data_IF_571541533344
#
_entry.id   IF_571541533344
#
_cell.length_a   1.000
_cell.length_b   1.000
_cell.length_c   1.000
_cell.angle_alpha   90.00
_cell.angle_beta   90.00
_cell.angle_gamma   90.00
#
_symmetry.space_group_name_H-M   'P 1'
#
loop_
_entity.id
_entity.type
_entity.pdbx_description
1 polymer ?
#
# COMPACT_ATOMS: atom_id res chain seq x y z
N UNK A 1 38.32 -1.19 -17.36
CA UNK A 1 37.72 -1.08 -18.52
C UNK A 1 39.44 -0.64 -19.69
N UNK A 2 39.23 -1.80 -20.34
CA UNK A 2 40.78 -1.38 -21.06
C UNK A 2 40.58 -0.50 -22.51
N UNK A 3 41.40 0.68 -21.86
CA UNK A 3 41.13 1.70 -22.97
C UNK A 3 41.71 1.82 -24.46
N UNK A 4 41.01 1.88 -25.18
CA UNK A 4 41.09 1.79 -26.76
C UNK A 4 41.30 3.31 -27.55
N UNK A 5 41.84 2.64 -28.43
CA UNK A 5 42.10 4.23 -29.21
C UNK A 5 40.86 4.71 -30.42
N UNK A 6 40.22 3.92 -30.23
CA UNK A 6 38.54 4.14 -30.69
C UNK A 6 38.27 5.42 -29.70
N UNK A 7 38.00 5.63 -28.52
CA UNK A 7 37.71 6.62 -27.25
C UNK A 7 38.56 7.73 -27.79
N UNK A 8 39.74 7.83 -27.72
CA UNK A 8 40.24 9.35 -28.68
C UNK A 8 39.97 9.70 -29.95
N UNK A 9 40.22 8.59 -30.73
CA UNK A 9 39.62 8.94 -32.27
C UNK A 9 38.02 9.69 -31.92
N UNK A 10 37.01 9.76 -31.26
CA UNK A 10 35.36 9.98 -31.89
C UNK A 10 35.52 10.78 -30.19
N UNK A 11 35.78 10.78 -29.27
CA UNK A 11 35.45 11.22 -27.83
C UNK A 11 37.00 12.01 -27.17
N UNK A 12 38.10 12.23 -27.81
CA UNK A 12 39.32 12.64 -27.24
C UNK A 12 39.63 12.66 -25.59
N UNK A 13 39.34 11.38 -25.43
CA UNK A 13 39.48 11.19 -23.99
C UNK A 13 41.14 10.17 -24.15
N UNK A 14 42.14 10.92 -23.16
CA UNK A 14 43.45 10.33 -23.53
C UNK A 14 43.70 9.25 -22.39
N UNK A 15 42.92 8.89 -21.86
CA UNK A 15 42.99 8.04 -20.78
C UNK A 15 41.58 7.27 -20.06
N UNK A 16 41.73 5.76 -19.32
CA UNK A 16 40.48 5.62 -18.67
C UNK A 16 39.52 6.23 -18.05
N UNK A 17 40.05 6.76 -16.93
CA UNK A 17 39.27 7.88 -16.10
C UNK A 17 38.46 8.89 -16.93
N UNK A 18 39.14 9.59 -18.01
CA UNK A 18 38.20 10.45 -19.07
C UNK A 18 36.95 10.19 -19.62
N UNK A 19 37.39 8.41 -20.19
CA UNK A 19 36.30 7.73 -20.54
C UNK A 19 35.34 7.25 -19.60
N UNK A 20 35.42 7.15 -18.30
CA UNK A 20 34.34 6.55 -17.26
C UNK A 20 33.93 7.62 -16.94
N UNK A 21 34.36 9.34 -17.00
CA UNK A 21 33.74 10.30 -16.88
C UNK A 21 32.80 10.51 -17.55
N UNK A 22 33.22 10.47 -19.01
CA UNK A 22 32.75 10.38 -20.03
C UNK A 22 31.32 10.30 -20.31
N UNK A 23 31.44 8.79 -19.94
CA UNK A 23 30.03 8.16 -19.39
C UNK A 23 29.33 8.37 -18.88
N UNK A 24 29.57 8.12 -17.49
CA UNK A 24 28.88 9.02 -16.83
C UNK A 24 27.84 10.19 -16.89
N UNK A 25 28.78 11.10 -17.76
CA UNK A 25 28.33 12.81 -17.95
C UNK A 25 27.25 12.51 -18.88
N UNK A 26 27.45 11.50 -19.53
CA UNK A 26 26.56 11.12 -21.07
C UNK A 26 25.33 10.18 -20.16
N UNK A 27 25.16 9.50 -19.22
CA UNK A 27 24.24 9.01 -18.87
C UNK A 27 22.71 9.84 -18.72
N UNK A 28 21.82 9.61 -19.85
CA UNK A 28 20.87 10.78 -19.85
C UNK A 28 20.04 10.58 -18.10
N UNK A 29 19.57 11.57 -17.73
CA UNK A 29 18.71 11.23 -16.14
C UNK A 29 17.44 10.12 -16.70
N UNK A 30 17.14 9.22 -16.28
CA UNK A 30 16.43 8.19 -16.62
C UNK A 30 14.94 8.38 -15.97
N UNK A 31 14.17 9.27 -17.50
CA UNK A 31 12.57 9.86 -17.36
C UNK A 31 12.33 8.39 -16.19
N UNK A 32 12.68 7.44 -15.78
CA UNK A 32 11.57 6.42 -15.25
C UNK A 32 12.27 6.68 -13.77
N UNK A 33 11.86 7.82 -12.49
CA UNK A 33 12.16 8.07 -11.38
C UNK A 33 10.90 6.11 -10.39
N UNK A 34 11.13 6.12 -9.59
CA UNK A 34 10.63 5.26 -8.42
C UNK A 34 9.01 5.68 -8.74
N UNK A 35 8.37 6.80 -9.14
CA UNK A 35 7.02 7.52 -9.11
C UNK A 35 6.62 6.27 -10.45
N UNK A 36 7.40 6.43 -11.44
CA UNK A 36 7.40 5.56 -12.78
C UNK A 36 6.48 4.25 -12.67
N UNK A 37 7.20 3.28 -11.49
CA UNK A 37 6.76 2.04 -11.56
C UNK A 37 5.57 1.70 -10.08
N UNK A 38 5.42 2.88 -9.13
CA UNK A 38 4.35 2.69 -8.10
C UNK A 38 3.71 4.29 -7.94
N UNK A 39 2.70 3.88 -7.56
CA UNK A 39 1.50 4.78 -7.19
C UNK A 39 1.66 4.89 -5.83
N UNK A 40 1.97 6.58 -5.46
CA UNK A 40 3.22 6.28 -4.17
C UNK A 40 1.31 7.22 -2.95
N UNK A 41 0.96 7.60 -3.91
CA UNK A 41 -0.60 8.16 -3.76
C UNK A 41 -1.20 7.38 -3.14
N UNK A 42 -1.42 5.99 -4.17
CA UNK A 42 -2.05 4.84 -3.44
C UNK A 42 -1.80 4.01 -2.36
N UNK A 43 -0.64 4.20 -2.44
CA UNK A 43 0.30 3.21 -1.01
C UNK A 43 -0.07 4.23 0.18
N UNK A 44 0.26 5.04 0.40
CA UNK A 44 0.05 6.23 1.57
C UNK A 44 -1.30 6.87 2.00
N UNK A 45 -2.30 6.58 0.98
CA UNK A 45 -4.18 6.20 1.49
C UNK A 45 -4.38 5.00 1.91
N UNK A 46 -3.71 3.70 2.00
CA UNK A 46 -3.81 2.60 2.21
C UNK A 46 -2.68 2.25 3.82
N UNK A 47 -1.78 3.46 4.06
CA UNK A 47 -0.85 3.23 5.27
C UNK A 47 -1.69 3.84 6.23
N UNK A 48 -2.40 3.99 6.42
CA UNK A 48 -3.77 4.87 7.30
C UNK A 48 -4.48 3.74 8.16
N UNK A 49 -4.84 2.90 7.22
CA UNK A 49 -5.40 1.98 7.21
C UNK A 49 -4.84 0.75 8.03
N UNK A 50 -3.64 0.08 7.35
CA UNK A 50 -2.49 -0.11 7.92
C UNK A 50 -2.29 -0.18 9.42
N UNK A 51 -1.91 1.22 9.09
CA UNK A 51 -1.45 2.12 10.90
C UNK A 51 -2.49 0.83 11.59
N UNK A 52 -4.01 1.42 11.55
CA UNK A 52 -5.10 1.39 12.68
C UNK A 52 -5.16 -0.36 13.11
N UNK A 53 -4.63 -1.17 11.91
CA UNK A 53 -5.12 -2.52 11.94
C UNK A 53 -3.64 -2.76 12.53
N UNK A 54 -2.91 -2.66 12.53
CA UNK A 54 -0.94 -2.81 13.58
C UNK A 54 -1.54 -2.86 14.75
N UNK A 55 -2.30 -1.70 15.17
CA UNK A 55 -2.47 -1.25 16.25
C UNK A 55 -3.39 -1.94 17.23
N UNK A 56 -4.32 -2.91 15.92
CA UNK A 56 -5.65 -3.53 16.80
C UNK A 56 -4.75 -4.76 16.83
N UNK A 57 -3.71 -5.81 15.97
CA UNK A 57 -2.69 -6.79 15.98
C UNK A 57 -2.33 -6.29 17.62
N UNK A 58 -1.33 -5.46 17.70
CA UNK A 58 -0.75 -5.31 18.75
C UNK A 58 -1.34 -5.29 20.47
N UNK A 59 -2.73 -4.94 20.22
CA UNK A 59 -3.43 -4.63 21.47
C UNK A 59 -3.52 -6.39 21.78
N UNK A 60 -4.43 -7.39 20.34
CA UNK A 60 -4.50 -8.35 20.94
C UNK A 60 -3.32 -9.03 21.22
N UNK A 61 -2.26 -8.82 21.17
CA UNK A 61 -0.85 -10.23 21.47
C UNK A 61 -0.69 -9.63 23.07
N UNK A 62 -0.59 -11.04 23.57
CA UNK A 62 -1.14 -10.86 24.81
C UNK A 62 -2.21 -11.05 26.06
N UNK A 63 -3.00 -11.29 24.77
CA UNK A 63 -4.55 -11.43 25.48
C UNK A 63 -4.45 -13.18 25.63
N UNK A 64 -5.00 -13.39 27.16
CA UNK A 64 -5.15 -15.09 27.08
C UNK A 64 -6.43 -15.17 26.31
N UNK A 65 -7.60 -14.98 26.01
CA UNK A 65 -8.32 -15.25 25.32
C UNK A 65 -8.67 -14.08 23.89
N UNK A 66 -7.73 -13.89 22.85
CA UNK A 66 -7.48 -13.66 22.22
C UNK A 66 -9.04 -13.62 20.54
N UNK A 67 -9.77 -14.47 20.74
CA UNK A 67 -11.08 -15.00 20.36
C UNK A 67 -12.07 -13.68 20.29
N UNK A 68 -12.04 -13.77 22.07
CA UNK A 68 -13.32 -13.07 22.42
C UNK A 68 -12.99 -11.47 22.79
N UNK A 69 -11.68 -10.72 22.64
CA UNK A 69 -11.57 -9.52 22.11
C UNK A 69 -11.36 -9.38 21.13
N UNK A 70 -10.90 -9.83 20.01
CA UNK A 70 -11.19 -9.89 18.19
C UNK A 70 -12.46 -10.09 18.47
N UNK A 71 -13.45 -10.33 18.83
CA UNK A 71 -15.09 -10.42 18.62
C UNK A 71 -15.59 -8.86 19.08
N UNK A 72 -15.15 -8.75 20.30
CA UNK A 72 -15.39 -7.00 20.98
C UNK A 72 -14.37 -6.33 20.00
N UNK A 73 -13.99 -5.88 19.87
CA UNK A 73 -12.96 -4.92 18.87
C UNK A 73 -14.15 -5.27 17.18
N UNK A 74 -14.27 -6.29 16.42
CA UNK A 74 -15.18 -6.28 15.66
C UNK A 74 -16.63 -5.93 15.66
N UNK A 75 -17.38 -6.13 16.69
CA UNK A 75 -18.29 -5.14 17.12
C UNK A 75 -18.51 -3.87 17.80
N UNK A 76 -17.13 -3.32 18.29
CA UNK A 76 -17.13 -2.03 18.60
C UNK A 76 -16.98 -0.96 17.14
N UNK A 77 -15.85 -1.51 16.69
CA UNK A 77 -15.91 -0.79 15.31
C UNK A 77 -17.03 -1.52 14.21
N UNK A 78 -17.98 -1.84 14.43
CA UNK A 78 -19.29 -1.76 14.01
C UNK A 78 -20.12 -0.94 14.36
N UNK A 79 -20.03 -0.39 15.40
CA UNK A 79 -21.60 0.18 16.30
C UNK A 79 -20.69 1.72 16.04
N UNK A 80 -19.52 2.25 16.17
CA UNK A 80 -19.09 3.32 16.09
C UNK A 80 -19.12 4.33 14.39
N UNK A 81 -19.37 3.24 13.44
CA UNK A 81 -19.86 3.81 11.95
C UNK A 81 -20.84 4.98 12.04
N UNK A 82 -20.50 5.97 11.33
CA UNK A 82 -21.58 7.27 11.33
C UNK A 82 -23.29 6.80 11.04
N UNK A 83 -24.10 7.05 11.83
CA UNK A 83 -25.22 6.32 11.44
C UNK A 83 -25.95 6.47 10.47
N UNK A 84 -25.59 7.46 9.69
CA UNK A 84 -25.99 7.64 7.99
C UNK A 84 -25.33 6.64 6.86
N UNK A 85 -23.97 6.58 6.97
CA UNK A 85 -23.72 5.35 6.31
C UNK A 85 -24.05 4.01 6.54
N UNK A 86 -24.86 3.44 7.67
CA UNK A 86 -25.74 2.32 8.28
C UNK A 86 -26.65 2.14 7.07
N UNK A 87 -27.32 3.34 7.22
CA UNK A 87 -29.07 3.36 6.40
C UNK A 87 -29.05 3.01 5.29
N UNK A 88 -28.16 4.02 4.25
CA UNK A 88 -27.57 3.19 2.92
C UNK A 88 -27.00 1.92 2.52
N UNK A 89 -25.94 1.59 3.57
CA UNK A 89 -25.50 0.36 3.74
C UNK A 89 -26.72 -0.70 3.11
N UNK A 90 -27.58 -0.59 4.58
CA UNK A 90 -28.73 -1.92 4.32
C UNK A 90 -29.38 -2.03 3.34
N UNK A 91 -30.06 -0.56 2.63
CA UNK A 91 -30.48 -0.35 1.65
C UNK A 91 -30.19 -1.02 0.50
N UNK A 92 -28.77 -0.65 0.55
CA UNK A 92 -28.20 -1.21 -0.45
C UNK A 92 -27.84 -2.75 -1.11
N UNK A 93 -27.58 -2.93 -0.03
CA UNK A 93 -26.87 -4.46 1.04
C UNK A 93 -28.77 -5.85 0.74
N UNK A 94 -29.48 -5.09 0.90
CA UNK A 94 -30.78 -5.92 0.41
C UNK A 94 -30.98 -6.18 -1.00
N UNK A 95 -30.40 -5.48 -1.93
CA UNK A 95 -30.96 -5.39 -3.23
C UNK A 95 -29.30 -6.09 -4.24
N UNK A 96 -28.56 -6.70 -3.32
CA UNK A 96 -27.38 -7.27 -3.89
C UNK A 96 -27.12 -8.82 -3.50
N UNK A 97 -27.69 -9.20 -2.27
CA UNK A 97 -27.55 -10.84 -2.14
C UNK A 97 -29.08 -10.81 -1.50
N UNK A 98 -30.12 -11.78 -2.00
CA UNK A 98 -31.50 -12.64 -1.07
C UNK A 98 -31.04 -13.19 -0.04
N UNK A 99 -32.19 -13.19 1.19
CA UNK A 99 -31.75 -13.56 2.40
C UNK A 99 -31.11 -13.41 3.77
N UNK A 100 -30.33 -11.92 3.02
CA UNK A 100 -29.51 -11.32 4.17
C UNK A 100 -30.42 -11.02 5.43
N UNK A 101 -31.88 -10.33 5.20
CA UNK A 101 -32.46 -10.11 6.07
C UNK A 101 -32.81 -11.29 6.87
N UNK A 102 -32.75 -12.79 6.92
CA UNK A 102 -33.03 -13.74 8.08
C UNK A 102 -31.59 -13.66 9.04
N UNK A 103 -30.24 -13.47 8.09
CA UNK A 103 -29.37 -13.46 9.27
C UNK A 103 -28.94 -12.80 10.07
N UNK A 104 -29.49 -11.22 9.78
CA UNK A 104 -29.64 -10.23 10.74
C UNK A 104 -30.32 -10.83 11.43
N UNK A 105 -31.36 -11.08 11.83
CA UNK A 105 -33.00 -11.65 12.44
C UNK A 105 -32.21 -12.76 13.61
N UNK A 106 -31.14 -13.71 13.34
CA UNK A 106 -30.35 -14.81 13.93
C UNK A 106 -29.76 -14.34 14.84
N UNK A 107 -29.04 -13.04 14.89
CA UNK A 107 -28.00 -12.34 15.75
C UNK A 107 -28.63 -11.76 16.70
N UNK A 108 -29.85 -11.60 17.08
CA UNK A 108 -30.52 -10.71 18.01
C UNK A 108 -30.70 -11.25 18.99
N UNK A 109 -30.69 -12.51 19.42
CA UNK A 109 -30.76 -13.12 20.28
C UNK A 109 -29.55 -13.71 20.95
#
# INVERSE_FOLDING_TARGET
>A
MKFNYLFQKYFNCADESEVFQYFQNTLTNSITGWDYFVDWQKVLNKFKQIEIYLNALNYLIGKEDIENEFRYLFIYWRTETPVETGRIATSVKSKFIPGFSNAIFLLRY
#
